data_IF_668392328343
#
_entry.id   IF_668392328343
#
_cell.length_a   1.000
_cell.length_b   1.000
_cell.length_c   1.000
_cell.angle_alpha   90.00
_cell.angle_beta   90.00
_cell.angle_gamma   90.00
#
_symmetry.space_group_name_H-M   'P 1'
#
loop_
_entity.id
_entity.type
_entity.pdbx_description
1 polymer ?
#
# COMPACT_ATOMS: atom_id res chain seq x y z
N UNK A 1 -14.76 -9.04 -7.45
CA UNK A 1 -13.38 -9.16 -7.56
C UNK A 1 -12.66 -9.97 -6.74
N UNK A 2 -11.99 -11.25 -6.38
CA UNK A 2 -11.68 -11.95 -5.66
C UNK A 2 -9.68 -12.04 -5.41
N UNK A 3 -9.19 -11.48 -4.56
CA UNK A 3 -7.83 -10.91 -4.27
C UNK A 3 -7.27 -11.90 -3.51
N UNK A 4 -5.91 -12.11 -4.22
CA UNK A 4 -4.87 -13.12 -2.80
C UNK A 4 -4.72 -12.48 -2.05
N UNK A 5 -4.54 -12.66 -0.58
CA UNK A 5 -4.17 -12.39 0.56
C UNK A 5 -2.69 -11.18 0.53
N UNK A 6 -1.98 -11.04 -0.52
CA UNK A 6 -1.11 -10.13 -0.61
C UNK A 6 -1.16 -9.82 -1.89
N UNK A 7 -1.03 -8.58 -2.42
CA UNK A 7 -0.75 -7.91 -3.73
C UNK A 7 0.71 -7.30 -4.03
N UNK A 8 1.21 -6.76 -4.90
CA UNK A 8 2.56 -6.12 -5.09
C UNK A 8 1.87 -4.66 -5.22
N UNK A 9 3.18 -4.01 -3.96
CA UNK A 9 3.03 -2.48 -4.09
C UNK A 9 4.32 -2.26 -5.39
N UNK A 10 3.50 -1.21 -6.07
CA UNK A 10 4.80 -1.09 -6.76
C UNK A 10 5.44 0.72 -6.74
N UNK A 11 4.92 1.25 -5.47
CA UNK A 11 5.40 2.58 -4.65
C UNK A 11 7.00 2.66 -4.97
N UNK A 12 7.56 1.66 -4.58
CA UNK A 12 9.12 2.13 -4.83
C UNK A 12 9.67 1.86 -6.25
N UNK A 13 8.65 1.38 -7.31
CA UNK A 13 8.92 1.23 -8.77
C UNK A 13 9.01 2.69 -9.39
N UNK A 14 8.74 3.24 -9.06
CA UNK A 14 8.60 4.78 -9.12
C UNK A 14 10.27 5.41 -9.37
N UNK A 15 10.86 4.63 -8.74
CA UNK A 15 12.54 5.08 -8.53
C UNK A 15 12.97 6.45 -7.72
N UNK A 16 13.61 7.06 -8.04
CA UNK A 16 13.91 8.25 -7.31
C UNK A 16 13.71 9.91 -8.14
N UNK A 17 14.21 10.90 -7.63
CA UNK A 17 14.44 12.21 -7.99
C UNK A 17 12.57 12.48 -8.01
N UNK A 18 11.97 12.29 -7.19
CA UNK A 18 10.59 12.93 -6.72
C UNK A 18 10.42 13.10 -5.23
N UNK A 19 9.67 13.95 -4.66
CA UNK A 19 9.31 14.47 -3.34
C UNK A 19 9.05 12.99 -2.40
N UNK A 20 8.57 11.59 -2.89
CA UNK A 20 8.39 10.82 -2.04
C UNK A 20 9.37 9.52 -2.38
N UNK A 21 10.21 9.57 -3.30
CA UNK A 21 11.19 8.35 -3.61
C UNK A 21 11.61 7.45 -2.67
N UNK A 22 11.83 6.10 -3.19
CA UNK A 22 13.06 5.65 -2.24
C UNK A 22 14.83 4.96 -3.04
N UNK A 23 14.94 6.24 -3.43
CA UNK A 23 15.95 6.02 -4.25
C UNK A 23 16.15 5.71 -5.96
N UNK A 24 17.45 5.48 -5.98
CA UNK A 24 17.21 4.50 -7.59
C UNK A 24 16.58 3.64 -7.76
N UNK A 25 15.94 3.12 -8.77
CA UNK A 25 15.18 1.76 -8.83
C UNK A 25 15.32 1.45 -10.44
N UNK A 26 16.04 0.06 -10.67
CA UNK A 26 15.99 -0.48 -12.52
C UNK A 26 14.78 -0.78 -12.17
N UNK A 27 14.28 -0.41 -13.75
CA UNK A 27 12.91 -1.01 -14.22
C UNK A 27 13.06 -2.82 -14.60
N UNK A 28 14.68 -2.93 -15.13
CA UNK A 28 14.24 -4.37 -15.41
C UNK A 28 14.10 -5.48 -13.77
N UNK A 29 14.85 -4.97 -12.95
CA UNK A 29 14.59 -5.37 -11.43
C UNK A 29 12.91 -5.30 -11.00
N UNK A 30 12.44 -4.51 -11.63
CA UNK A 30 10.72 -3.80 -10.77
C UNK A 30 10.21 -5.17 -11.87
N UNK A 31 10.19 -4.96 -13.03
CA UNK A 31 9.85 -6.17 -14.13
C UNK A 31 10.37 -7.45 -13.66
N UNK A 32 10.91 -7.97 -13.12
CA UNK A 32 11.45 -9.10 -13.00
C UNK A 32 10.81 -9.68 -11.33
N UNK A 33 10.70 -8.46 -10.47
CA UNK A 33 9.76 -8.91 -9.18
C UNK A 33 8.40 -8.78 -9.44
N UNK A 34 7.62 -8.16 -10.26
CA UNK A 34 6.26 -8.21 -10.59
C UNK A 34 6.00 -9.73 -11.45
N UNK A 35 6.85 -10.22 -12.30
CA UNK A 35 6.79 -11.50 -12.64
C UNK A 35 7.06 -12.70 -11.95
N UNK A 36 8.18 -12.46 -11.11
CA UNK A 36 8.26 -13.45 -9.66
C UNK A 36 7.10 -13.12 -8.57
N UNK A 37 6.22 -12.15 -8.86
CA UNK A 37 5.31 -12.36 -8.29
C UNK A 37 3.69 -12.75 -8.81
N UNK A 38 3.42 -12.99 -9.95
CA UNK A 38 2.54 -13.36 -10.55
C UNK A 38 2.69 -14.95 -10.83
N UNK A 39 4.05 -15.46 -11.09
CA UNK A 39 4.28 -16.82 -11.60
C UNK A 39 4.12 -17.77 -9.76
N UNK A 40 4.01 -16.92 -8.81
CA UNK A 40 3.91 -17.20 -7.39
C UNK A 40 2.33 -17.36 -7.11
N UNK A 41 1.15 -17.03 -7.70
CA UNK A 41 -0.39 -16.75 -7.93
C UNK A 41 -0.57 -15.33 -7.62
N UNK A 42 -0.05 -14.48 -7.13
CA UNK A 42 -0.64 -13.70 -6.55
C UNK A 42 -1.07 -12.77 -7.90
N UNK A 43 -2.18 -11.94 -7.64
CA UNK A 43 -2.90 -11.91 -9.05
C UNK A 43 -3.41 -10.30 -8.86
N UNK A 44 -3.09 -9.01 -8.41
CA UNK A 44 -2.95 -8.26 -8.45
C UNK A 44 -1.99 -7.29 -8.03
N UNK A 45 -1.83 -6.02 -8.64
CA UNK A 45 -0.44 -4.66 -8.55
C UNK A 45 -1.30 -3.49 -8.27
N UNK A 46 -1.13 -2.74 -6.97
CA UNK A 46 -1.29 -1.37 -6.52
C UNK A 46 -0.30 -0.68 -6.89
N UNK A 47 -0.62 0.78 -7.96
CA UNK A 47 0.22 1.77 -8.43
C UNK A 47 -0.54 2.52 -8.13
N UNK A 48 0.45 3.76 -8.69
CA UNK A 48 -0.47 5.26 -8.23
C UNK A 48 0.15 5.98 -9.49
N UNK A 49 -0.45 6.56 -10.38
CA UNK A 49 -0.09 8.08 -10.97
C UNK A 49 0.87 8.67 -10.46
N UNK A 50 1.25 9.07 -9.57
CA UNK A 50 1.94 9.75 -8.77
C UNK A 50 3.73 9.20 -8.79
N UNK A 51 3.78 8.08 -8.45
CA UNK A 51 4.99 6.84 -8.04
C UNK A 51 5.80 7.26 -9.44
N UNK A 52 6.83 8.30 -9.15
CA UNK A 52 7.65 8.77 -9.89
C UNK A 52 7.29 9.60 -11.43
N UNK A 53 6.16 10.30 -10.79
CA UNK A 53 5.61 11.19 -11.91
C UNK A 53 5.24 9.92 -13.09
N UNK A 54 4.39 9.18 -13.14
CA UNK A 54 3.66 8.32 -14.01
C UNK A 54 4.54 6.91 -14.82
N UNK A 55 5.96 6.98 -14.47
CA UNK A 55 6.78 5.65 -14.11
C UNK A 55 7.11 4.64 -13.69
N UNK A 56 6.33 4.45 -12.55
CA UNK A 56 5.49 3.39 -12.01
C UNK A 56 4.54 2.66 -12.96
N UNK A 57 3.32 3.37 -13.61
CA UNK A 57 2.61 2.87 -14.34
C UNK A 57 3.33 2.81 -15.48
N UNK A 58 4.10 2.90 -16.47
CA UNK A 58 4.79 2.58 -17.02
C UNK A 58 5.51 0.87 -17.25
N UNK A 59 6.15 1.11 -16.05
CA UNK A 59 6.95 -0.18 -15.43
C UNK A 59 5.71 -1.69 -15.35
N UNK A 60 4.98 -1.50 -14.84
CA UNK A 60 3.53 -1.82 -14.60
C UNK A 60 3.34 -2.57 -16.04
N UNK A 61 2.83 -1.64 -17.09
CA UNK A 61 2.31 -1.90 -18.26
C UNK A 61 3.20 -2.69 -19.20
N UNK A 62 4.70 -2.52 -18.78
CA UNK A 62 5.92 -3.05 -19.53
C UNK A 62 5.73 -4.38 -19.16
N UNK A 63 5.66 -4.75 -17.76
CA UNK A 63 5.69 -6.21 -16.80
C UNK A 63 4.45 -6.99 -17.19
N UNK A 64 3.42 -6.64 -17.73
CA UNK A 64 2.12 -7.30 -17.98
C UNK A 64 2.32 -7.25 -19.96
N UNK A 65 3.22 -6.45 -20.31
CA UNK A 65 3.26 -6.93 -22.02
C UNK A 65 3.56 -8.47 -22.47
N UNK A 66 2.34 -8.68 -23.55
CA UNK A 66 2.77 -10.37 -23.64
C UNK A 66 2.15 -11.23 -23.09
N UNK A 67 2.14 -11.14 -21.70
CA UNK A 67 1.82 -11.68 -20.74
C UNK A 67 0.85 -12.93 -20.63
N UNK A 68 0.07 -13.69 -20.87
CA UNK A 68 -1.23 -14.46 -20.33
C UNK A 68 -1.36 -14.57 -19.54
N UNK A 69 -2.86 -13.95 -19.48
CA UNK A 69 -3.61 -13.92 -18.12
C UNK A 69 -3.10 -12.90 -16.79
N UNK A 70 -3.66 -11.82 -17.07
CA UNK A 70 -3.39 -10.18 -16.51
C UNK A 70 -4.14 -10.46 -15.52
N UNK A 71 -3.50 -9.66 -14.33
CA UNK A 71 -3.44 -9.26 -13.10
C UNK A 71 -4.43 -8.44 -12.78
N UNK A 72 -5.65 -8.29 -11.77
CA UNK A 72 -6.01 -6.50 -11.94
C UNK A 72 -5.27 -5.81 -11.44
N UNK A 73 -5.05 -4.44 -11.85
CA UNK A 73 -4.10 -3.54 -11.99
C UNK A 73 -5.23 -1.75 -10.98
N UNK A 74 -4.64 -1.87 -9.99
CA UNK A 74 -5.11 -0.72 -9.18
C UNK A 74 -4.42 0.22 -9.09
N UNK A 75 -4.93 1.53 -9.34
CA UNK A 75 -4.06 2.86 -9.44
C UNK A 75 -4.73 4.20 -8.48
N UNK A 76 -4.21 5.26 -8.75
CA UNK A 76 -4.93 6.28 -7.59
C UNK A 76 -4.84 7.57 -8.96
N UNK A 77 -5.60 8.40 -8.23
CA UNK A 77 -5.78 9.88 -8.91
C UNK A 77 -5.76 10.87 -7.37
N UNK A 78 -6.01 12.42 -7.61
CA UNK A 78 -6.22 13.33 -6.35
C UNK A 78 -4.63 13.99 -6.53
N UNK A 79 -3.45 13.16 -6.88
CA UNK A 79 -2.60 13.69 -6.74
C UNK A 79 -1.63 14.33 -8.12
N UNK A 80 -1.59 15.33 -8.91
CA UNK A 80 -1.12 15.85 -9.76
C UNK A 80 0.48 16.72 -9.99
N UNK A 81 0.97 16.75 -10.95
CA UNK A 81 2.10 17.49 -10.96
C UNK A 81 2.32 18.23 -12.41
N UNK A 82 2.92 19.65 -11.93
CA UNK A 82 3.21 20.19 -12.77
C UNK A 82 4.47 19.94 -13.90
N UNK A 83 4.86 20.92 -15.17
CA UNK A 83 6.31 20.76 -15.73
C UNK A 83 7.55 20.73 -14.46
N UNK A 84 7.27 21.65 -13.66
CA UNK A 84 8.90 21.65 -12.33
C UNK A 84 8.65 20.39 -11.61
N UNK A 85 7.73 19.79 -11.77
CA UNK A 85 7.59 17.97 -11.13
C UNK A 85 7.04 18.38 -9.86
N UNK A 86 6.36 19.93 -9.28
CA UNK A 86 5.71 20.13 -7.94
C UNK A 86 4.55 19.54 -7.63
N UNK A 87 4.61 18.73 -6.95
CA UNK A 87 3.33 17.96 -6.99
C UNK A 87 2.05 18.81 -5.84
N UNK A 88 0.61 18.80 -6.49
CA UNK A 88 -0.43 19.54 -5.73
C UNK A 88 -1.48 18.44 -5.63
N UNK A 89 -2.75 18.74 -4.85
CA UNK A 89 -3.79 17.57 -4.88
C UNK A 89 -5.03 18.21 -5.27
N UNK A 90 -5.97 17.54 -6.23
CA UNK A 90 -6.93 18.36 -7.00
C UNK A 90 -8.02 16.90 -6.73
N UNK A 91 -9.12 17.37 -6.02
CA UNK A 91 -10.22 16.24 -6.18
C UNK A 91 -11.85 17.58 -7.40
N UNK A 92 -11.24 18.39 -8.66
CA UNK A 92 -12.06 19.22 -9.25
C UNK A 92 -12.08 17.80 -10.54
N UNK A 93 -13.70 17.01 -10.69
CA UNK A 93 -14.08 16.25 -11.78
C UNK A 93 -12.90 16.44 -12.81
N UNK A 94 -12.75 17.28 -13.50
CA UNK A 94 -12.02 17.82 -14.93
C UNK A 94 -10.80 17.11 -14.57
N UNK A 95 -10.00 17.55 -13.41
CA UNK A 95 -8.61 16.51 -12.79
C UNK A 95 -8.60 15.22 -12.99
N UNK A 96 -9.71 15.04 -12.02
CA UNK A 96 -9.97 13.24 -12.34
C UNK A 96 -10.16 12.57 -13.58
N UNK A 97 -11.01 13.34 -14.59
CA UNK A 97 -11.11 12.49 -15.56
C UNK A 97 -10.13 12.52 -16.56
N UNK A 98 -9.39 13.38 -16.63
CA UNK A 98 -7.58 13.20 -17.65
C UNK A 98 -6.38 12.70 -16.46
N UNK A 99 -6.67 12.82 -15.23
CA UNK A 99 -6.13 11.79 -14.33
C UNK A 99 -6.03 10.43 -14.90
N UNK A 100 -7.38 9.80 -14.75
CA UNK A 100 -7.73 8.56 -15.73
C UNK A 100 -7.29 8.32 -16.91
N UNK A 101 -7.46 9.20 -17.88
CA UNK A 101 -7.43 8.96 -18.73
C UNK A 101 -5.82 8.75 -19.65
N UNK A 102 -5.18 9.63 -19.11
CA UNK A 102 -3.39 9.48 -18.77
C UNK A 102 -3.03 8.05 -17.79
N UNK A 103 -4.01 7.73 -17.03
CA UNK A 103 -3.09 6.58 -16.40
C UNK A 103 -4.02 5.27 -17.05
N UNK A 104 -5.24 5.13 -18.06
CA UNK A 104 -5.07 4.21 -19.06
C UNK A 104 -4.19 3.97 -20.58
N UNK A 105 -3.48 5.36 -20.44
CA UNK A 105 -2.70 5.22 -21.31
C UNK A 105 -1.18 5.00 -20.94
N UNK A 106 -0.54 5.48 -19.84
CA UNK A 106 0.53 4.86 -19.22
C UNK A 106 0.51 3.04 -19.16
N UNK A 107 -0.80 2.44 -18.77
CA UNK A 107 -1.04 1.26 -18.20
C UNK A 107 -1.48 0.47 -19.55
N UNK A 108 -1.51 1.15 -20.72
CA UNK A 108 -2.02 0.56 -21.83
C UNK A 108 -3.20 -0.51 -21.57
N UNK A 109 -4.41 0.10 -21.13
CA UNK A 109 -5.68 -0.83 -20.82
C UNK A 109 -6.71 0.13 -21.14
N UNK A 110 -7.94 -0.55 -21.69
CA UNK A 110 -9.32 -0.11 -21.57
C UNK A 110 -10.12 0.36 -20.42
N UNK A 111 -9.72 -0.12 -19.62
CA UNK A 111 -10.67 -0.24 -17.89
C UNK A 111 -9.18 -0.47 -17.14
N UNK A 112 -9.32 0.44 -16.03
CA UNK A 112 -8.63 0.39 -14.90
C UNK A 112 -9.21 -0.59 -14.15
N UNK A 113 -8.70 -1.56 -13.51
CA UNK A 113 -9.91 -2.54 -12.79
C UNK A 113 -9.95 -1.50 -11.32
N UNK A 114 -9.64 -1.54 -10.42
CA UNK A 114 -9.93 -0.31 -9.12
C UNK A 114 -9.24 0.88 -9.31
N UNK A 115 -9.76 1.89 -9.18
CA UNK A 115 -9.34 3.32 -9.52
C UNK A 115 -10.05 4.11 -7.91
N UNK A 116 -8.80 4.65 -7.42
CA UNK A 116 -8.81 5.14 -6.14
C UNK A 116 -8.56 6.67 -5.73
N UNK A 117 -9.47 7.67 -5.05
CA UNK A 117 -8.65 8.62 -4.57
C UNK A 117 -7.90 8.66 -3.66
N UNK A 118 -6.53 8.93 -4.10
CA UNK A 118 -5.25 8.73 -3.23
C UNK A 118 -5.51 9.22 -1.65
N UNK A 119 -5.83 10.69 -2.07
CA UNK A 119 -6.15 11.53 -0.61
C UNK A 119 -7.17 12.30 -0.72
N UNK A 120 -7.81 12.28 0.08
CA UNK A 120 -9.36 13.52 0.32
C UNK A 120 -9.18 15.04 0.94
N UNK A 121 -8.25 15.54 -0.21
CA UNK A 121 -7.59 16.62 -0.02
C UNK A 121 -7.63 17.19 -1.54
N UNK A 122 -8.32 18.26 -1.70
CA UNK A 122 -8.96 19.28 -0.13
C UNK A 122 -10.18 18.73 0.15
N UNK A 123 -10.88 18.84 1.34
CA UNK A 123 -11.81 18.14 1.29
C UNK A 123 -12.83 19.14 0.78
N UNK A 124 -13.10 20.46 0.96
CA UNK A 124 -14.13 20.95 0.03
C UNK A 124 -14.67 20.57 -1.22
N UNK A 125 -13.61 20.02 -1.93
CA UNK A 125 -14.35 19.27 -3.24
C UNK A 125 -14.17 17.56 -3.17
N UNK A 126 -14.13 17.12 -1.97
CA UNK A 126 -14.42 15.62 -1.95
C UNK A 126 -15.26 15.20 -2.88
N UNK A 127 -16.83 15.71 -2.66
CA UNK A 127 -18.32 15.30 -3.24
C UNK A 127 -18.13 15.22 -4.61
N UNK A 128 -17.61 16.65 -5.11
CA UNK A 128 -17.27 16.82 -6.61
C UNK A 128 -16.24 15.94 -6.83
N UNK A 129 -14.93 15.09 -6.82
CA UNK A 129 -14.45 14.21 -6.87
C UNK A 129 -14.73 12.79 -6.76
N UNK A 130 -15.48 12.21 -5.69
CA UNK A 130 -16.14 11.24 -5.78
C UNK A 130 -17.02 11.12 -7.03
N UNK A 131 -17.94 11.90 -6.83
CA UNK A 131 -18.91 12.13 -7.66
C UNK A 131 -18.22 11.79 -8.93
N UNK A 132 -16.92 12.09 -9.67
CA UNK A 132 -16.37 11.97 -10.80
C UNK A 132 -15.88 10.76 -11.00
N UNK A 133 -15.18 9.87 -10.25
CA UNK A 133 -15.24 8.77 -10.09
C UNK A 133 -16.03 7.58 -9.90
N UNK A 134 -17.17 8.20 -9.58
CA UNK A 134 -18.75 7.22 -9.99
C UNK A 134 -19.39 7.24 -11.29
N UNK A 135 -19.04 8.68 -11.72
CA UNK A 135 -19.38 8.90 -13.62
C UNK A 135 -18.20 8.11 -14.28
N UNK A 136 -16.94 8.18 -14.14
CA UNK A 136 -15.89 7.02 -14.83
C UNK A 136 -16.27 5.71 -14.88
N UNK A 137 -16.67 5.28 -13.78
CA UNK A 137 -17.17 4.03 -13.53
C UNK A 137 -18.22 3.63 -14.50
N UNK A 138 -19.62 4.59 -14.22
CA UNK A 138 -20.58 4.34 -15.22
C UNK A 138 -20.20 4.41 -16.55
N UNK A 139 -19.19 4.82 -17.34
CA UNK A 139 -18.63 5.33 -18.49
C UNK A 139 -17.57 3.81 -19.13
N UNK A 140 -17.67 3.19 -17.82
CA UNK A 140 -16.91 1.88 -18.15
C UNK A 140 -15.45 1.65 -18.36
N UNK A 141 -14.84 3.01 -18.18
CA UNK A 141 -13.26 3.51 -18.14
C UNK A 141 -12.55 3.26 -16.68
N UNK A 142 -13.36 2.75 -15.58
CA UNK A 142 -12.75 2.01 -14.55
C UNK A 142 -14.00 0.58 -13.83
N UNK A 143 -13.46 -0.50 -13.41
CA UNK A 143 -14.26 -1.25 -12.59
C UNK A 143 -14.86 -1.06 -11.67
N UNK A 144 -14.26 -0.98 -11.06
CA UNK A 144 -14.69 -0.32 -9.24
C UNK A 144 -13.87 0.55 -8.91
N UNK A 145 -14.39 1.47 -7.91
CA UNK A 145 -14.31 2.55 -7.52
C UNK A 145 -13.81 2.58 -6.15
N UNK A 146 -12.75 3.40 -5.25
CA UNK A 146 -12.37 3.10 -3.74
C UNK A 146 -11.66 4.07 -3.43
N UNK A 147 -11.37 4.34 -2.24
CA UNK A 147 -10.86 5.85 -0.79
C UNK A 147 -9.71 5.21 -0.55
N UNK A 148 -8.74 5.93 -0.25
CA UNK A 148 -7.43 5.59 0.55
C UNK A 148 -7.17 6.89 1.20
N UNK A 149 -6.91 6.92 2.47
CA UNK A 149 -6.28 7.61 3.34
C UNK A 149 -7.75 8.16 3.96
N UNK A 150 -8.84 7.62 3.96
CA UNK A 150 -9.92 8.49 4.10
C UNK A 150 -10.37 8.66 5.72
N UNK A 151 -10.83 9.50 6.41
CA UNK A 151 -11.32 9.11 8.12
C UNK A 151 -13.05 8.67 7.80
N UNK A 152 -13.59 8.63 9.04
CA UNK A 152 -15.01 8.06 8.63
C UNK A 152 -16.00 8.70 8.19
N UNK A 153 -15.75 10.34 8.58
CA UNK A 153 -16.47 11.10 8.17
C UNK A 153 -16.79 11.31 7.02
N UNK A 154 -15.72 10.99 6.55
CA UNK A 154 -15.70 11.32 4.77
C UNK A 154 -16.26 10.25 4.08
N UNK A 155 -15.65 8.72 4.56
CA UNK A 155 -16.34 7.67 4.10
C UNK A 155 -17.77 7.89 4.11
N UNK A 156 -18.31 7.96 5.39
CA UNK A 156 -19.94 8.42 5.28
C UNK A 156 -20.34 9.08 3.95
N UNK A 157 -19.87 10.65 3.89
CA UNK A 157 -20.07 11.35 3.03
C UNK A 157 -20.25 11.15 1.35
N UNK A 158 -19.20 10.34 1.08
CA UNK A 158 -19.12 9.57 -0.16
C UNK A 158 -19.65 8.58 -0.34
N UNK A 159 -20.95 8.23 1.01
CA UNK A 159 -21.52 6.43 0.53
C UNK A 159 -22.72 7.51 0.32
N UNK A 160 -22.72 8.64 0.34
CA UNK A 160 -24.51 9.84 0.35
C UNK A 160 -24.52 9.56 -1.60
N UNK A 161 -23.24 9.95 -2.37
CA UNK A 161 -23.07 9.60 -3.72
C UNK A 161 -23.47 8.53 -4.20
N UNK A 162 -21.83 7.32 -3.81
CA UNK A 162 -22.17 6.25 -4.73
C UNK A 162 -21.27 4.99 -3.72
N UNK A 163 -21.66 4.00 -3.80
CA UNK A 163 -20.70 3.10 -3.26
C UNK A 163 -19.33 2.76 -2.95
N UNK A 164 -18.67 2.57 -2.19
CA UNK A 164 -17.35 2.65 -2.34
C UNK A 164 -17.09 1.28 -2.18
N UNK A 165 -16.15 0.69 -3.24
CA UNK A 165 -15.66 -0.88 -3.29
C UNK A 165 -15.00 -1.29 -2.27
N UNK A 166 -13.73 -0.11 -1.68
CA UNK A 166 -12.63 -0.70 -0.93
C UNK A 166 -12.77 0.88 -0.22
N UNK A 167 -11.76 0.40 1.04
CA UNK A 167 -10.63 1.73 1.75
C UNK A 167 -9.77 0.91 2.09
N UNK A 168 -8.56 2.46 1.50
CA UNK A 168 -6.76 1.37 1.65
C UNK A 168 -6.63 2.53 2.59
N UNK A 169 -6.41 2.03 4.09
CA UNK A 169 -5.38 2.94 5.09
C UNK A 169 -3.98 2.31 5.07
N UNK A 170 -3.23 3.29 5.68
CA UNK A 170 -1.84 2.46 6.45
C UNK A 170 -2.38 1.80 7.78
N UNK A 171 -1.56 0.72 7.73
CA UNK A 171 -2.00 -0.65 9.19
C UNK A 171 -0.95 -1.43 9.21
N UNK A 172 -0.39 -1.40 10.04
CA UNK A 172 0.82 -1.75 10.53
C UNK A 172 0.97 -2.56 12.17
N UNK A 173 1.41 -3.15 12.66
CA UNK A 173 1.88 -3.93 14.19
C UNK A 173 2.07 -2.47 14.95
N UNK A 174 2.70 -1.27 14.01
CA UNK A 174 3.36 -0.12 14.78
C UNK A 174 2.47 1.46 14.59
N UNK A 175 1.39 0.65 13.89
CA UNK A 175 0.50 1.58 13.27
C UNK A 175 -0.60 1.08 12.83
N UNK A 176 -1.29 0.70 14.28
CA UNK A 176 -2.81 0.04 14.22
C UNK A 176 -4.15 1.10 14.34
N UNK A 177 -4.25 2.43 14.36
CA UNK A 177 -5.15 3.63 14.27
C UNK A 177 -6.59 2.94 13.38
N UNK A 178 -6.11 2.42 12.10
CA UNK A 178 -7.42 1.92 11.93
C UNK A 178 -8.00 0.98 12.52
N UNK A 179 -7.80 0.34 13.87
CA UNK A 179 -8.60 -0.60 14.19
C UNK A 179 -9.57 0.54 14.83
N UNK A 180 -9.39 1.21 15.29
CA UNK A 180 -10.36 2.06 16.23
C UNK A 180 -11.82 2.48 15.60
N UNK A 181 -12.07 2.47 14.34
CA UNK A 181 -12.82 3.64 13.48
C UNK A 181 -13.59 2.94 12.08
N UNK A 182 -12.07 2.87 11.18
CA UNK A 182 -12.48 2.38 9.85
C UNK A 182 -12.45 1.61 9.89
N UNK A 183 -11.77 0.40 10.22
CA UNK A 183 -12.10 -1.26 9.57
C UNK A 183 -13.50 -1.92 10.69
N UNK A 184 -13.62 -1.58 11.82
CA UNK A 184 -14.76 -2.25 12.12
C UNK A 184 -16.07 -1.35 11.39
N UNK A 185 -16.16 -0.14 10.74
CA UNK A 185 -17.06 0.20 9.88
C UNK A 185 -16.93 -0.29 8.37
N UNK A 186 -16.13 -0.40 8.01
CA UNK A 186 -15.86 -1.35 6.51
C UNK A 186 -16.32 -2.35 6.68
N UNK A 187 -15.95 -3.16 8.26
CA UNK A 187 -16.30 -4.62 8.27
C UNK A 187 -17.94 -4.71 8.25
N UNK A 188 -18.98 -3.69 9.03
CA UNK A 188 -20.17 -3.52 8.94
C UNK A 188 -20.70 -3.56 7.78
N UNK A 189 -20.32 -2.67 6.89
CA UNK A 189 -20.81 -2.15 5.59
C UNK A 189 -20.73 -2.83 3.90
N UNK A 190 -19.56 -3.70 4.56
CA UNK A 190 -19.39 -4.38 3.34
C UNK A 190 -18.18 -4.05 2.17
N UNK A 191 -17.45 -3.05 3.28
CA UNK A 191 -16.30 -2.42 1.79
C UNK A 191 -15.06 -3.51 2.30
N UNK A 192 -14.88 -3.93 1.03
CA UNK A 192 -12.82 -4.21 1.08
C UNK A 192 -12.53 -3.22 2.21
N UNK A 193 -11.20 -4.08 2.56
CA UNK A 193 -10.47 -3.14 3.23
C UNK A 193 -8.72 -3.69 2.56
N UNK A 194 -8.09 -2.71 1.78
CA UNK A 194 -6.67 -3.35 1.13
C UNK A 194 -5.78 -2.38 2.20
N UNK A 195 -4.68 -2.86 3.13
CA UNK A 195 -4.02 -2.17 3.73
C UNK A 195 -2.93 -1.94 3.11
N UNK A 196 -1.97 -0.71 3.38
CA UNK A 196 -0.81 -0.58 3.02
C UNK A 196 0.48 -0.38 4.26
N UNK A 197 1.54 -0.78 3.68
CA UNK A 197 2.49 -0.68 4.55
C UNK A 197 2.44 -1.59 5.85
N UNK A 198 2.47 -2.80 5.30
CA UNK A 198 2.26 -3.89 6.06
C UNK A 198 3.59 -4.01 7.44
N UNK A 199 4.99 -3.60 6.33
CA UNK A 199 5.83 -3.80 7.11
C UNK A 199 6.62 -2.71 7.05
N UNK A 200 5.43 -1.65 7.33
CA UNK A 200 6.46 -0.38 7.88
C UNK A 200 7.75 -0.09 6.66
N UNK A 201 7.77 0.12 5.50
CA UNK A 201 8.62 0.38 4.68
C UNK A 201 9.96 -0.34 4.65
N UNK A 202 9.77 -1.24 5.24
CA UNK A 202 10.58 -2.58 5.22
C UNK A 202 11.61 -2.91 6.65
N UNK A 203 11.27 -1.55 8.04
CA UNK A 203 11.23 -1.44 9.10
C UNK A 203 11.06 -3.04 10.06
N UNK A 204 10.04 -3.85 9.76
CA UNK A 204 9.21 -5.09 10.11
C UNK A 204 10.11 -6.20 9.34
N UNK A 205 11.08 -5.98 8.50
CA UNK A 205 11.68 -7.47 8.04
C UNK A 205 12.53 -8.35 8.63
N UNK A 206 13.07 -7.85 9.43
CA UNK A 206 14.11 -8.35 10.41
C UNK A 206 15.07 -8.21 10.12
N UNK A 207 15.37 -7.59 8.50
CA UNK A 207 17.04 -7.09 7.48
C UNK A 207 17.23 -5.29 8.06
N UNK A 208 16.43 -4.75 9.02
CA UNK A 208 16.65 -3.24 8.64
C UNK A 208 17.47 -3.26 10.09
N UNK A 209 18.38 -2.51 10.16
CA UNK A 209 19.86 -1.96 11.19
C UNK A 209 19.44 -0.33 10.98
N UNK A 210 20.38 0.10 12.47
CA UNK A 210 21.13 1.05 12.15
C UNK A 210 21.84 2.05 11.04
N UNK A 211 22.98 0.66 11.06
CA UNK A 211 23.77 1.53 9.66
C UNK A 211 22.88 1.30 8.43
N UNK A 212 22.00 0.48 8.31
CA UNK A 212 21.17 0.96 7.05
C UNK A 212 20.49 1.86 6.95
N UNK A 213 19.85 2.53 8.20
CA UNK A 213 19.12 3.49 8.32
C UNK A 213 20.22 4.39 7.85
N UNK A 214 21.21 4.69 8.78
CA UNK A 214 22.42 5.53 8.45
C UNK A 214 22.71 5.85 6.98
N UNK A 215 23.05 4.37 5.94
CA UNK A 215 23.06 4.41 4.93
C UNK A 215 22.05 4.84 3.65
N UNK A 216 20.98 5.56 4.41
CA UNK A 216 19.89 5.92 3.30
C UNK A 216 20.02 6.94 2.35
N UNK A 217 20.07 7.01 1.42
CA UNK A 217 20.17 8.15 0.23
C UNK A 217 19.63 9.85 0.96
N UNK A 218 20.01 10.82 0.84
CA UNK A 218 20.00 11.89 1.31
C UNK A 218 17.84 12.11 0.64
N UNK A 219 17.89 11.69 -0.97
CA UNK A 219 15.87 12.01 -0.89
C UNK A 219 15.43 10.79 -0.53
N UNK A 220 15.77 9.54 0.13
CA UNK A 220 14.88 8.98 1.09
C UNK A 220 14.22 9.47 1.98
N UNK A 221 12.91 9.13 1.39
CA UNK A 221 11.86 9.86 2.47
C UNK A 221 12.07 9.08 3.83
N UNK A 222 12.77 7.62 4.11
CA UNK A 222 12.74 7.21 5.58
C UNK A 222 13.60 8.02 6.30
N UNK A 223 14.48 8.44 5.97
CA UNK A 223 15.50 9.62 6.38
C UNK A 223 14.60 10.45 7.56
N UNK A 224 13.85 11.12 7.13
CA UNK A 224 12.54 11.97 7.90
C UNK A 224 11.61 11.55 8.40
N UNK A 225 10.98 9.92 8.37
CA UNK A 225 10.01 9.01 8.89
C UNK A 225 10.10 9.12 10.47
N UNK A 226 9.46 9.34 11.49
CA UNK A 226 10.08 9.29 12.58
C UNK A 226 10.18 7.81 13.05
N UNK A 227 9.53 6.69 12.24
CA UNK A 227 9.82 5.49 12.79
C UNK A 227 10.91 5.25 12.23
N UNK A 228 11.86 5.68 11.94
CA UNK A 228 13.23 5.30 11.56
C UNK A 228 14.10 6.24 12.54
N UNK A 229 13.43 7.17 13.66
CA UNK A 229 14.57 8.03 14.30
C UNK A 229 14.28 7.87 15.53
N UNK A 230 15.62 7.52 16.46
CA UNK A 230 15.34 7.19 17.76
C UNK A 230 14.43 8.51 18.71
N UNK A 231 13.81 7.97 19.75
CA UNK A 231 13.76 6.34 20.64
C UNK A 231 13.03 5.30 19.68
N UNK A 232 12.07 5.57 18.60
CA UNK A 232 11.22 5.02 17.58
C UNK A 232 12.19 4.22 17.03
N UNK A 233 13.47 4.07 16.16
CA UNK A 233 13.92 3.25 15.49
C UNK A 233 14.10 1.93 16.66
N UNK A 234 15.17 2.39 17.70
CA UNK A 234 15.42 0.78 18.76
C UNK A 234 14.07 -0.08 19.18
N UNK A 235 13.21 1.09 18.97
CA UNK A 235 11.67 -0.02 19.98
C UNK A 235 11.26 -0.76 18.60
N UNK A 236 11.69 -0.36 17.16
CA UNK A 236 10.94 -0.89 15.99
C UNK A 236 12.19 -2.07 16.13
N UNK A 237 13.04 -1.57 16.21
CA UNK A 237 14.21 -2.82 15.74
C UNK A 237 13.88 -4.30 16.57
N UNK A 238 14.06 -4.07 17.83
CA UNK A 238 13.25 -4.92 18.68
C UNK A 238 12.15 -5.17 18.62
N UNK A 239 11.44 -4.88 18.09
CA UNK A 239 9.59 -5.25 17.60
C UNK A 239 10.28 -6.78 16.40
N UNK A 240 10.89 -6.15 15.51
CA UNK A 240 11.48 -6.70 14.13
C UNK A 240 12.25 -8.24 15.06
N UNK A 241 13.13 -8.36 15.87
CA UNK A 241 13.00 -9.64 16.30
C UNK A 241 12.70 -10.37 16.83
N UNK A 242 11.68 -9.78 17.62
CA UNK A 242 10.45 -10.96 18.63
C UNK A 242 9.23 -11.23 17.27
N UNK A 243 8.85 -10.41 15.67
CA UNK A 243 8.45 -11.01 15.02
C UNK A 243 9.53 -12.18 13.93
N UNK A 244 11.01 -12.01 14.25
CA UNK A 244 11.89 -13.08 13.41
C UNK A 244 11.58 -14.19 14.29
N UNK A 245 11.96 -14.14 15.85
CA UNK A 245 11.48 -15.20 16.74
C UNK A 245 10.42 -15.69 16.23
N UNK A 246 9.15 -15.36 16.08
CA UNK A 246 8.02 -16.05 16.19
C UNK A 246 7.67 -16.35 14.41
N UNK A 247 8.32 -16.37 13.74
CA UNK A 247 8.40 -16.39 12.39
C UNK A 247 9.12 -17.81 12.51
N UNK A 248 10.51 -17.73 12.68
CA UNK A 248 11.74 -19.17 12.82
C UNK A 248 10.85 -20.21 13.45
N UNK A 249 9.83 -20.01 14.68
CA UNK A 249 8.91 -21.18 14.54
C UNK A 249 8.39 -21.78 13.53
N UNK A 250 7.79 -21.27 12.26
CA UNK A 250 6.75 -21.93 11.21
C UNK A 250 7.84 -21.88 9.67
N UNK A 251 8.91 -21.26 10.16
CA UNK A 251 10.14 -21.63 8.60
C UNK A 251 9.71 -20.11 8.31
N UNK A 252 9.39 -18.94 8.72
CA UNK A 252 8.77 -17.96 8.09
C UNK A 252 9.60 -16.81 8.33
N UNK A 253 9.76 -15.43 7.63
CA UNK A 253 10.21 -14.51 7.97
C UNK A 253 9.53 -13.51 8.92
N UNK A 254 10.20 -12.28 9.38
CA UNK A 254 9.63 -11.54 10.25
C UNK A 254 8.52 -10.45 9.22
N UNK A 255 9.55 -10.43 8.10
CA UNK A 255 8.14 -9.47 7.11
C UNK A 255 7.12 -10.78 7.09
N UNK A 256 6.82 -11.74 6.78
CA UNK A 256 5.72 -12.94 6.27
C UNK A 256 4.86 -12.37 8.02
N UNK A 257 5.32 -12.32 9.04
CA UNK A 257 4.97 -12.44 10.40
C UNK A 257 3.87 -10.82 10.52
N UNK A 258 4.44 -9.75 10.02
CA UNK A 258 4.19 -8.65 10.21
C UNK A 258 2.90 -8.81 9.10
N UNK A 259 3.20 -8.87 7.99
CA UNK A 259 1.61 -9.11 7.13
C UNK A 259 0.69 -9.70 7.80
N UNK A 260 1.41 -11.31 7.84
CA UNK A 260 0.24 -12.06 9.04
C UNK A 260 -0.50 -11.63 9.74
N UNK A 261 0.07 -10.33 10.54
CA UNK A 261 -0.49 -9.55 11.83
C UNK A 261 -1.93 -8.89 10.54
N UNK A 262 -1.12 -7.59 9.79
CA UNK A 262 -2.36 -7.02 9.51
C UNK A 262 -3.46 -8.84 8.63
N UNK A 263 -3.08 -9.31 8.48
CA UNK A 263 -4.61 -9.83 7.95
C UNK A 263 -5.68 -10.79 8.89
N UNK A 264 -4.91 -10.74 10.40
CA UNK A 264 -5.63 -11.17 11.26
C UNK A 264 -7.21 -10.74 11.43
N UNK A 265 -7.19 -9.47 11.44
CA UNK A 265 -8.31 -8.75 11.31
C UNK A 265 -9.32 -8.62 10.32
N UNK A 266 -10.63 -9.58 10.81
CA UNK A 266 -11.71 -9.85 9.90
C UNK A 266 -12.19 -8.82 8.98
N UNK A 267 -11.71 -7.18 9.09
CA UNK A 267 -12.23 -6.49 7.98
C UNK A 267 -11.22 -6.67 6.99
N UNK A 268 -9.93 -6.96 7.19
CA UNK A 268 -8.83 -6.82 6.58
C UNK A 268 -8.92 -8.17 5.47
N UNK A 269 -9.21 -7.42 3.55
CA UNK A 269 -9.52 -8.60 2.63
C UNK A 269 -8.01 -8.79 2.09
N UNK A 270 -6.65 -7.84 2.08
CA UNK A 270 -5.55 -8.08 1.39
C UNK A 270 -4.56 -6.74 2.04
N UNK A 271 -3.66 -7.24 2.19
CA UNK A 271 -2.13 -6.38 2.25
C UNK A 271 -1.19 -6.27 0.70
N UNK A 272 -0.73 -4.70 0.83
CA UNK A 272 -0.06 -4.23 -0.32
C UNK A 272 1.61 -4.49 0.01
N UNK A 273 2.04 -5.52 -0.42
CA UNK A 273 3.37 -5.43 -0.23
C UNK A 273 4.31 -4.84 -1.25
N UNK A 274 5.40 -3.99 -1.15
CA UNK A 274 6.41 -3.59 -2.09
C UNK A 274 7.57 -4.60 -1.81
N UNK A 275 8.11 -4.92 -3.24
CA UNK A 275 8.62 -6.37 -3.67
C UNK A 275 9.65 -4.91 -4.83
N UNK A 276 11.46 -4.97 -4.90
CA UNK A 276 11.78 -4.33 -5.47
C UNK A 276 12.59 -5.38 -6.60
N UNK A 277 12.83 -6.66 -5.75
CA UNK A 277 13.42 -7.15 -6.61
C UNK A 277 12.73 -9.07 -6.49
N UNK A 278 12.90 -10.05 -7.57
CA UNK A 278 12.49 -11.32 -7.31
C UNK A 278 12.97 -12.23 -5.97
N UNK A 279 14.50 -11.41 -5.35
CA UNK A 279 14.08 -12.17 -3.78
C UNK A 279 13.67 -11.66 -3.39
N UNK A 280 13.03 -9.99 -3.00
CA UNK A 280 11.97 -9.92 -2.26
C UNK A 280 10.79 -10.55 -1.73
N UNK A 281 10.18 -11.07 -3.11
CA UNK A 281 9.10 -11.78 -3.27
C UNK A 281 9.45 -13.04 -2.55
N UNK A 282 10.59 -13.19 -2.85
CA UNK A 282 10.86 -15.09 -2.12
C UNK A 282 10.43 -14.85 -0.75
N UNK A 283 11.07 -13.43 -0.01
CA UNK A 283 10.49 -13.29 1.36
C UNK A 283 9.47 -12.89 2.31
N UNK A 284 8.76 -13.08 1.23
CA UNK A 284 7.18 -12.22 1.53
C UNK A 284 6.17 -13.23 0.86
N UNK A 285 6.36 -14.33 0.17
CA UNK A 285 5.08 -15.08 -0.53
C UNK A 285 4.56 -15.98 0.64
N UNK A 286 5.34 -16.10 1.21
CA UNK A 286 4.80 -16.97 2.09
C UNK A 286 3.18 -16.54 3.60
N UNK A 287 3.22 -15.07 3.03
CA UNK A 287 1.94 -14.67 3.76
C UNK A 287 0.83 -15.15 2.57
N UNK A 288 1.22 -15.76 1.70
CA UNK A 288 -0.51 -16.03 1.32
C UNK A 288 -1.08 -17.83 2.00
N UNK A 289 0.00 -18.07 3.07
CA UNK A 289 -1.12 -18.84 3.18
C UNK A 289 -0.75 -18.87 4.81
N UNK A 290 0.13 -18.22 5.27
CA UNK A 290 0.34 -18.27 6.70
C UNK A 290 -0.28 -17.30 7.56
N UNK A 291 -0.58 -17.48 8.83
CA UNK A 291 -1.61 -17.00 9.61
C UNK A 291 -1.25 -17.06 11.46
N UNK A 292 -0.83 -16.24 11.61
CA UNK A 292 -0.90 -16.43 13.39
C UNK A 292 -1.53 -17.30 14.04
N UNK A 293 -1.29 -17.80 14.99
CA UNK A 293 -2.37 -18.10 16.07
C UNK A 293 -2.83 -16.75 16.95
N UNK A 294 -3.80 -17.73 18.05
CA UNK A 294 -4.63 -16.21 18.76
C UNK A 294 -3.21 -16.24 19.76
N UNK A 295 -2.55 -17.21 20.51
CA UNK A 295 -1.15 -17.20 21.16
C UNK A 295 -0.52 -15.86 20.26
N UNK A 296 0.14 -16.03 20.15
CA UNK A 296 1.28 -15.29 18.55
C UNK A 296 1.00 -13.73 18.45
N UNK A 297 -0.58 -13.95 18.29
CA UNK A 297 -1.04 -12.24 18.39
C UNK A 297 -1.42 -11.85 19.95
N UNK A 298 -1.56 -12.33 20.60
CA UNK A 298 -1.28 -12.41 22.02
C UNK A 298 -0.20 -11.85 22.44
N UNK A 299 1.03 -12.82 21.92
CA UNK A 299 2.65 -12.27 22.37
C UNK A 299 2.86 -10.91 21.77
N UNK A 300 2.51 -10.57 20.42
CA UNK A 300 3.06 -9.77 19.89
C UNK A 300 1.93 -8.17 20.69
N UNK A 301 1.25 -8.15 20.92
CA UNK A 301 0.35 -7.52 22.16
C UNK A 301 0.83 -6.90 23.07
N UNK A 302 1.15 -8.04 23.52
CA UNK A 302 1.83 -7.61 25.21
C UNK A 302 3.19 -7.37 25.03
N UNK A 303 4.17 -8.01 23.94
CA UNK A 303 5.23 -6.76 23.63
C UNK A 303 4.86 -5.47 23.49
N UNK A 304 4.50 -4.82 22.19
CA UNK A 304 3.85 -3.93 21.84
C UNK A 304 3.69 -3.15 23.14
N UNK A 305 2.89 -3.23 23.90
CA UNK A 305 2.11 -2.90 25.82
C UNK A 305 3.30 -2.73 26.24
N UNK A 306 4.10 -3.59 26.44
CA UNK A 306 5.38 -3.44 27.07
C UNK A 306 6.65 -2.01 26.91
N UNK A 307 6.20 -2.16 25.46
CA UNK A 307 7.16 -0.99 24.63
C UNK A 307 6.91 0.31 25.22
N UNK A 308 5.75 0.50 24.98
CA UNK A 308 4.85 1.32 25.11
C UNK A 308 5.08 2.28 26.63
N UNK A 309 4.71 1.28 27.76
CA UNK A 309 5.29 1.62 29.33
C UNK A 309 6.75 2.02 29.42
N UNK A 310 7.59 1.50 28.70
CA UNK A 310 8.81 1.67 28.86
C UNK A 310 8.99 3.39 28.26
N UNK A 311 8.50 3.74 27.01
CA UNK A 311 8.49 4.86 26.62
C UNK A 311 7.39 6.29 27.45
N UNK A 312 6.86 5.96 28.47
CA UNK A 312 6.24 6.81 28.65
C UNK A 312 6.85 6.95 30.51
N UNK A 313 7.81 6.25 31.08
CA UNK A 313 8.33 6.16 31.93
C UNK A 313 9.94 7.05 31.91
#
# INVERSE_FOLDING_TARGET
MELTPIGVGAWAMGGGGWAFGWGPQDDAQSIAAIHAALDRGINWIDTAAIYGLGHSEEVVARALGGRSGRPYVFTKCSLVWNDKREISRSLKAESIQRECENSLRRLKVDAIDLYQVHWPDPDRDLEEGWGALAELQKQGKVRWVAVSNFNLAQIKRCRQIAPITSLQPPYSVISPEAEDQVLPYCLQHNIGVIVYSPMKSGLLTGKMTRERVMGFPDDDFRRKALSFQEPHLSSNLELAERLSEIGARHGRTAGEVAIAWTLRHPAVTAAIVGMRSADQVTGVVGALDFRLTDSEIQEIAAFRQGQLARSAS
#
